data_IF_062442273413
#
_entry.id   IF_062442273413
#
_cell.length_a   1.000
_cell.length_b   1.000
_cell.length_c   1.000
_cell.angle_alpha   90.00
_cell.angle_beta   90.00
_cell.angle_gamma   90.00
#
_symmetry.space_group_name_H-M   'P 1'
#
loop_
_entity.id
_entity.type
_entity.pdbx_description
1 polymer ?
#
# COMPACT_ATOMS: atom_id res chain seq x y z
N UNK A 1 25.63 0.06 7.85
CA UNK A 1 26.03 -1.38 6.67
C UNK A 1 25.15 -1.05 5.81
N UNK A 2 25.48 -1.10 4.57
CA UNK A 2 25.15 -1.22 3.32
C UNK A 2 23.84 -2.20 2.95
N UNK A 3 22.87 -2.77 2.80
CA UNK A 3 22.02 -3.42 2.45
C UNK A 3 22.20 -4.36 1.11
N UNK A 4 22.11 -5.39 1.50
CA UNK A 4 22.83 -6.25 0.10
C UNK A 4 21.16 -7.40 -0.53
N UNK A 5 20.53 -6.34 -1.47
CA UNK A 5 19.46 -7.13 -2.06
C UNK A 5 19.61 -7.96 -2.71
N UNK A 6 21.38 -8.37 -3.29
CA UNK A 6 21.34 -9.29 -4.06
C UNK A 6 21.62 -10.50 -3.25
N UNK A 7 22.18 -10.60 -1.70
CA UNK A 7 22.00 -11.80 -1.14
C UNK A 7 20.80 -12.04 -0.74
N UNK A 8 19.53 -10.83 -0.52
CA UNK A 8 18.33 -12.15 -0.31
C UNK A 8 18.05 -12.49 -1.59
N UNK A 9 18.10 -12.13 -2.85
CA UNK A 9 18.10 -13.16 -4.02
C UNK A 9 18.62 -13.92 -3.63
N UNK A 10 19.29 -14.79 -3.65
CA UNK A 10 20.03 -16.12 -2.71
C UNK A 10 19.51 -17.00 -2.33
N UNK A 11 19.06 -16.14 -0.90
CA UNK A 11 18.53 -16.66 -0.19
C UNK A 11 17.61 -17.37 -0.30
N UNK A 12 16.66 -16.99 -1.04
CA UNK A 12 15.31 -17.85 -1.42
C UNK A 12 14.20 -17.74 0.04
N UNK A 13 13.57 -18.46 -0.04
CA UNK A 13 12.41 -18.53 0.80
C UNK A 13 12.52 -19.32 2.08
N UNK A 14 13.76 -20.37 2.14
CA UNK A 14 13.80 -21.43 2.99
C UNK A 14 15.56 -20.44 4.06
N UNK A 15 15.74 -19.25 3.74
CA UNK A 15 17.15 -18.32 4.56
C UNK A 15 16.12 -18.17 5.55
N UNK A 16 16.45 -18.20 6.59
CA UNK A 16 15.95 -17.18 7.83
C UNK A 16 16.18 -16.05 7.74
N UNK A 17 15.28 -15.27 7.87
CA UNK A 17 15.80 -13.45 8.08
C UNK A 17 16.51 -13.35 8.83
N UNK A 18 17.74 -12.85 7.82
CA UNK A 18 19.37 -11.91 8.55
C UNK A 18 18.48 -10.85 9.22
N UNK A 19 18.70 -10.22 10.10
CA UNK A 19 18.83 -8.87 10.08
C UNK A 19 19.52 -8.45 9.31
N UNK A 20 18.63 -7.61 8.25
CA UNK A 20 19.51 -6.76 7.16
C UNK A 20 19.47 -5.23 7.49
N UNK A 21 20.27 -4.72 7.53
CA UNK A 21 20.12 -3.21 7.64
C UNK A 21 19.70 -2.72 6.27
N UNK A 22 18.37 -1.76 5.64
CA UNK A 22 18.06 -0.85 4.94
C UNK A 22 19.09 0.29 4.94
N UNK A 23 19.38 0.41 3.87
CA UNK A 23 19.84 2.14 3.30
C UNK A 23 18.73 2.77 2.30
N UNK A 24 18.97 4.11 2.22
CA UNK A 24 18.29 4.49 1.18
C UNK A 24 19.14 4.45 -0.04
N UNK A 25 17.91 4.34 -1.13
CA UNK A 25 18.63 3.44 -2.68
C UNK A 25 17.09 2.53 -2.86
N UNK A 26 17.92 1.51 -3.92
CA UNK A 26 16.70 1.45 -5.27
C UNK A 26 16.94 -0.20 -4.76
N UNK A 27 16.29 -1.23 -4.93
CA UNK A 27 15.56 -2.33 -4.41
C UNK A 27 15.03 -2.80 -5.43
N UNK A 28 15.36 -4.48 -6.27
CA UNK A 28 14.63 -4.62 -7.29
C UNK A 28 14.51 -6.17 -6.85
N UNK A 29 13.77 -6.73 -6.94
CA UNK A 29 13.13 -8.42 -7.15
C UNK A 29 13.58 -8.78 -5.68
N UNK A 30 13.08 -7.75 -4.71
CA UNK A 30 13.34 -8.37 -3.45
C UNK A 30 12.01 -9.19 -2.59
N UNK A 31 12.40 -9.93 -2.33
CA UNK A 31 11.36 -11.02 -1.31
C UNK A 31 12.51 -10.85 0.19
N UNK A 32 11.33 -10.69 1.26
CA UNK A 32 11.70 -10.40 2.89
C UNK A 32 10.99 -9.85 3.51
N UNK A 33 11.63 -9.21 4.26
CA UNK A 33 11.18 -7.93 5.29
C UNK A 33 12.12 -6.93 5.61
N UNK A 34 11.16 -6.01 5.23
CA UNK A 34 11.59 -4.37 5.24
C UNK A 34 11.51 -4.06 6.99
N UNK A 35 12.79 -3.59 7.59
CA UNK A 35 12.65 -3.06 8.46
C UNK A 35 13.23 -1.85 8.11
N UNK A 36 12.61 -0.73 7.90
CA UNK A 36 13.75 0.62 8.07
C UNK A 36 12.59 2.41 8.34
N UNK A 37 12.92 2.27 9.64
CA UNK A 37 12.24 3.59 10.06
C UNK A 37 10.73 3.58 10.16
N UNK A 38 10.21 2.80 10.65
CA UNK A 38 9.02 1.97 10.66
C UNK A 38 7.92 1.65 9.83
N UNK A 39 8.62 1.64 8.57
CA UNK A 39 8.07 0.31 7.25
C UNK A 39 8.45 -0.68 7.24
N UNK A 40 7.41 -1.64 8.38
CA UNK A 40 7.79 -3.20 8.88
C UNK A 40 6.95 -3.50 7.96
N UNK A 41 6.94 -4.96 7.34
CA UNK A 41 6.96 -5.84 6.17
C UNK A 41 7.53 -6.77 5.46
N UNK A 42 6.73 -7.54 5.08
CA UNK A 42 6.86 -8.84 3.96
C UNK A 42 6.31 -8.58 2.99
N UNK A 43 7.95 -8.67 2.04
CA UNK A 43 6.91 -8.36 0.67
C UNK A 43 8.02 -9.46 -0.61
N UNK A 44 7.61 -9.87 -1.40
CA UNK A 44 7.51 -10.50 -2.42
C UNK A 44 7.73 -10.19 -3.99
N UNK A 45 9.14 -10.20 -4.07
CA UNK A 45 9.25 -10.01 -6.07
C UNK A 45 9.21 -8.61 -6.48
N UNK A 46 9.43 -7.27 -5.07
CA UNK A 46 9.14 -6.06 -4.86
C UNK A 46 10.17 -5.03 -5.22
N UNK A 47 10.00 -4.17 -6.38
CA UNK A 47 10.83 -2.96 -6.76
C UNK A 47 10.39 -2.07 -5.51
N UNK A 48 11.26 -1.36 -5.04
CA UNK A 48 10.69 -0.10 -4.11
C UNK A 48 12.33 0.62 -4.05
N UNK A 49 12.08 2.26 -3.56
CA UNK A 49 13.12 2.73 -3.36
C UNK A 49 12.90 3.72 -1.89
N UNK A 50 14.11 3.31 -0.96
CA UNK A 50 13.71 4.38 -0.04
C UNK A 50 14.89 5.50 0.09
N UNK A 51 13.88 6.72 0.41
CA UNK A 51 14.78 7.96 0.38
C UNK A 51 14.60 8.61 1.61
N UNK A 52 15.82 8.47 1.99
CA UNK A 52 16.33 9.17 2.76
C UNK A 52 15.88 10.83 2.87
N UNK A 53 15.05 11.24 3.81
CA UNK A 53 14.09 12.20 3.91
C UNK A 53 13.47 12.71 5.59
N UNK A 54 12.79 13.30 5.66
CA UNK A 54 11.95 13.78 7.14
C UNK A 54 11.03 13.79 6.93
N UNK A 55 9.81 13.04 6.66
CA UNK A 55 10.02 11.70 7.20
C UNK A 55 10.64 10.94 6.12
N UNK A 56 11.22 9.74 6.53
CA UNK A 56 11.13 9.12 5.23
C UNK A 56 10.29 8.16 4.26
N UNK A 57 10.39 8.37 3.49
CA UNK A 57 9.27 7.99 2.14
C UNK A 57 10.17 6.58 1.48
N UNK A 58 9.01 5.48 1.21
CA UNK A 58 8.75 4.34 0.59
C UNK A 58 8.29 4.82 -1.08
N UNK A 59 8.91 4.57 -2.29
CA UNK A 59 8.28 4.38 -3.12
C UNK A 59 8.07 3.05 -3.64
N UNK A 60 7.29 2.24 -3.85
CA UNK A 60 7.08 0.98 -3.67
C UNK A 60 6.53 0.95 -5.29
N UNK A 61 7.13 0.47 -6.49
CA UNK A 61 6.74 0.19 -7.79
C UNK A 61 6.14 -0.69 -7.87
N UNK A 62 6.57 -1.83 -7.70
CA UNK A 62 5.49 -3.16 -8.08
C UNK A 62 5.93 -4.14 -7.21
N UNK A 63 5.43 -5.34 -7.25
CA UNK A 63 5.60 -6.61 -6.66
C UNK A 63 4.08 -6.98 -5.42
N UNK A 64 4.54 -7.23 -4.38
CA UNK A 64 3.47 -7.63 -3.34
C UNK A 64 4.12 -7.32 -2.11
N UNK A 65 3.04 -6.68 -1.29
CA UNK A 65 3.15 -6.55 0.14
C UNK A 65 2.49 -7.29 0.87
N UNK A 66 2.88 -8.40 2.04
CA UNK A 66 2.41 -9.42 2.40
C UNK A 66 1.46 -9.42 3.60
N UNK A 67 2.42 -8.35 4.55
CA UNK A 67 1.64 -7.51 5.56
C UNK A 67 3.03 -6.68 5.96
N UNK A 68 1.97 -6.39 7.51
CA UNK A 68 2.92 -5.12 7.90
C UNK A 68 2.67 -4.33 7.88
N UNK A 69 3.32 -3.01 8.29
CA UNK A 69 2.46 -1.26 8.79
C UNK A 69 3.26 -0.55 7.49
N UNK A 70 2.70 -0.30 6.48
CA UNK A 70 3.05 1.05 6.00
C UNK A 70 2.86 2.30 6.38
N UNK A 71 3.71 2.95 6.89
CA UNK A 71 3.84 4.31 7.31
C UNK A 71 3.16 5.53 6.23
N UNK A 72 3.84 5.65 5.54
CA UNK A 72 3.56 6.57 4.61
C UNK A 72 4.73 6.57 3.48
N UNK A 73 4.21 7.25 2.40
CA UNK A 73 4.91 6.73 1.10
C UNK A 73 4.10 6.90 -0.34
N UNK A 74 4.48 6.39 -1.60
CA UNK A 74 3.99 6.28 -3.05
C UNK A 74 3.80 5.04 -3.56
N UNK A 75 2.74 4.52 -3.61
CA UNK A 75 2.54 3.04 -4.11
C UNK A 75 2.24 2.98 -5.25
N UNK A 76 2.84 2.90 -6.41
CA UNK A 76 2.71 2.85 -7.57
C UNK A 76 1.55 1.90 -7.70
N UNK A 77 2.17 0.52 -7.96
CA UNK A 77 1.48 -0.82 -8.52
C UNK A 77 1.94 -1.91 -7.87
N UNK A 78 1.21 -3.02 -7.84
CA UNK A 78 1.27 -4.55 -7.13
C UNK A 78 0.12 -4.90 -6.44
N UNK A 79 -0.12 -5.91 -5.96
CA UNK A 79 -0.59 -6.50 -4.53
C UNK A 79 -0.15 -6.37 -3.17
N UNK A 80 -1.59 -5.52 -2.77
CA UNK A 80 -1.37 -5.82 -1.68
C UNK A 80 -2.32 -6.40 -0.71
N UNK A 81 -1.72 -7.47 0.11
CA UNK A 81 -2.51 -8.67 0.65
C UNK A 81 -2.52 -8.24 2.29
N UNK A 82 -2.10 -7.90 2.77
CA UNK A 82 -2.91 -6.99 4.15
C UNK A 82 -2.16 -6.33 4.88
N UNK A 83 -2.90 -6.31 6.21
CA UNK A 83 -1.51 -4.98 7.21
C UNK A 83 -2.30 -4.18 7.20
N UNK A 84 -1.51 -3.24 7.75
CA UNK A 84 -1.82 -1.82 7.90
C UNK A 84 -1.30 -0.52 7.34
N UNK A 85 -1.94 0.07 6.27
CA UNK A 85 -1.34 1.15 5.56
C UNK A 85 -2.09 2.36 6.49
N UNK A 86 -1.30 3.18 6.87
CA UNK A 86 -1.35 4.49 7.52
C UNK A 86 -1.49 5.76 7.00
N UNK A 87 -0.51 6.44 5.82
CA UNK A 87 -0.80 7.34 5.26
C UNK A 87 -0.15 6.81 3.80
N UNK A 88 -0.36 8.23 3.00
CA UNK A 88 0.45 8.31 1.57
C UNK A 88 -0.32 8.30 0.43
N UNK A 89 0.01 8.08 -0.77
CA UNK A 89 -0.91 7.36 -1.97
C UNK A 89 -0.61 6.14 -2.48
N UNK A 90 -1.57 5.98 -2.84
CA UNK A 90 -2.23 4.41 -3.48
C UNK A 90 -2.60 5.41 -4.64
N UNK A 91 -1.21 4.57 -6.19
CA UNK A 91 -2.17 4.87 -7.74
C UNK A 91 -2.37 4.19 -7.70
N UNK A 92 -2.35 2.54 -8.22
CA UNK A 92 -3.31 1.48 -8.37
C UNK A 92 -2.64 0.36 -8.40
N UNK A 93 -3.24 -0.79 -8.71
CA UNK A 93 -3.16 -2.25 -7.84
C UNK A 93 -4.36 -2.87 -7.36
N UNK A 94 -3.84 -3.75 -7.15
CA UNK A 94 -4.93 -4.43 -6.31
C UNK A 94 -4.57 -4.64 -4.25
N UNK A 95 -5.57 -4.02 -3.86
CA UNK A 95 -6.02 -4.38 -2.32
C UNK A 95 -6.97 -5.53 -2.09
N UNK A 96 -6.21 -6.58 -1.02
CA UNK A 96 -6.87 -8.02 -1.14
C UNK A 96 -7.19 -7.77 0.51
N UNK A 97 -7.01 -6.95 1.29
CA UNK A 97 -7.35 -7.04 2.82
C UNK A 97 -6.31 -6.05 3.60
N UNK A 98 -7.34 -6.04 4.75
CA UNK A 98 -6.27 -5.03 5.91
C UNK A 98 -7.05 -3.78 5.69
N UNK A 99 -6.03 -2.90 6.70
CA UNK A 99 -6.50 -1.40 7.25
C UNK A 99 -6.09 -0.37 6.33
N UNK A 100 -6.95 0.32 5.81
CA UNK A 100 -6.33 1.60 4.97
C UNK A 100 -6.62 2.48 5.96
N UNK A 101 -6.09 3.31 6.89
CA UNK A 101 -6.15 4.36 7.91
C UNK A 101 -6.21 5.57 7.25
N UNK A 102 -5.72 5.78 6.18
CA UNK A 102 -5.42 7.17 5.86
C UNK A 102 -4.84 7.93 4.28
N UNK A 103 -4.85 8.19 4.04
CA UNK A 103 -4.32 9.32 2.67
C UNK A 103 -4.81 9.02 1.48
N UNK A 104 -4.45 8.95 0.14
CA UNK A 104 -5.13 9.07 -0.92
C UNK A 104 -5.00 7.86 -1.68
N UNK A 105 -6.19 7.32 -2.01
CA UNK A 105 -6.48 6.46 -2.93
C UNK A 105 -6.87 6.60 -4.23
N UNK A 106 -6.70 6.28 -5.24
CA UNK A 106 -6.35 6.87 -6.76
C UNK A 106 -7.54 6.03 -7.91
N UNK A 107 -6.82 4.82 -7.69
CA UNK A 107 -7.27 4.05 -8.90
C UNK A 107 -6.58 2.33 -8.47
N UNK A 108 -7.21 1.38 -8.86
CA UNK A 108 -7.21 0.28 -8.42
C UNK A 108 -8.19 -0.55 -8.05
N UNK A 109 -8.23 -1.79 -7.81
CA UNK A 109 -9.48 -2.46 -7.11
C UNK A 109 -9.08 -2.82 -5.46
N UNK A 110 -10.50 -2.37 -5.18
CA UNK A 110 -10.38 -2.92 -3.40
C UNK A 110 -10.67 -3.92 -3.58
N UNK A 111 -10.79 -5.16 -2.67
CA UNK A 111 -11.62 -6.35 -2.43
C UNK A 111 -12.42 -6.61 -1.76
N UNK A 112 -11.65 -6.38 -0.30
CA UNK A 112 -11.82 -6.61 1.06
C UNK A 112 -10.92 -5.93 1.75
N UNK A 113 -11.49 -5.77 3.08
CA UNK A 113 -10.65 -4.98 4.26
C UNK A 113 -11.62 -3.89 5.25
N UNK A 114 -10.71 -3.04 5.57
CA UNK A 114 -11.37 -1.68 6.16
C UNK A 114 -10.92 -0.65 6.20
N UNK A 115 -11.89 0.44 5.62
CA UNK A 115 -11.47 1.64 4.98
C UNK A 115 -12.13 2.46 6.33
N UNK A 116 -11.13 3.09 7.14
CA UNK A 116 -10.91 4.02 8.14
C UNK A 116 -10.97 5.69 7.84
N UNK A 117 -10.36 6.11 6.78
CA UNK A 117 -10.24 7.49 6.53
C UNK A 117 -9.59 7.51 5.32
N UNK A 118 -9.20 8.61 5.21
CA UNK A 118 -8.74 8.65 3.61
C UNK A 118 -9.44 9.12 2.44
N UNK A 119 -9.12 9.73 1.77
CA UNK A 119 -9.68 10.33 0.20
C UNK A 119 -9.42 9.34 -0.81
N UNK A 120 -10.82 8.76 -1.38
CA UNK A 120 -11.09 7.83 -2.30
C UNK A 120 -11.59 8.99 -3.37
N UNK A 121 -10.62 8.56 -4.26
CA UNK A 121 -10.66 9.47 -5.64
C UNK A 121 -11.12 8.36 -7.10
N UNK A 122 -10.85 7.00 -6.71
CA UNK A 122 -11.65 6.68 -7.88
C UNK A 122 -11.24 4.92 -7.80
N UNK A 123 -11.87 4.38 -8.80
CA UNK A 123 -11.01 2.54 -8.69
C UNK A 123 -12.48 1.83 -8.30
N UNK A 124 -12.24 0.92 -7.86
CA UNK A 124 -13.24 -0.27 -8.18
C UNK A 124 -13.20 -0.67 -6.72
N UNK A 125 -14.37 -0.72 -5.73
CA UNK A 125 -14.50 -0.93 -4.40
C UNK A 125 -15.61 -2.72 -4.73
N UNK A 126 -15.16 -3.56 -4.62
CA UNK A 126 -15.91 -5.04 -4.49
C UNK A 126 -16.51 -5.41 -3.11
N UNK A 127 -15.81 -4.99 -2.03
CA UNK A 127 -15.95 -5.47 -1.01
C UNK A 127 -15.65 -4.86 0.44
N UNK A 128 -15.69 -5.68 1.41
CA UNK A 128 -15.39 -5.05 2.30
C UNK A 128 -15.95 -3.78 2.99
N UNK A 129 -15.37 -3.06 4.28
CA UNK A 129 -16.18 -1.76 5.27
C UNK A 129 -15.71 -0.46 4.98
N UNK A 130 -16.38 -0.33 4.97
CA UNK A 130 -16.05 1.60 4.80
C UNK A 130 -17.27 2.26 6.24
N UNK A 131 -15.63 2.80 6.78
CA UNK A 131 -15.89 3.07 7.93
C UNK A 131 -16.50 4.88 7.98
N UNK A 132 -15.52 5.15 7.51
CA UNK A 132 -15.14 7.00 7.39
C UNK A 132 -13.95 7.32 6.69
N UNK A 133 -14.31 8.56 6.14
CA UNK A 133 -13.47 9.06 5.02
C UNK A 133 -14.15 9.60 3.76
N UNK A 134 -13.88 9.82 2.81
CA UNK A 134 -13.92 10.96 2.15
C UNK A 134 -14.27 10.28 0.38
N UNK A 135 -14.95 10.24 -0.34
CA UNK A 135 -14.62 10.58 -1.85
C UNK A 135 -15.15 11.41 -2.31
N UNK A 136 -14.12 11.91 -3.30
CA UNK A 136 -13.52 12.70 -4.07
C UNK A 136 -14.24 12.58 -5.56
N UNK A 137 -15.06 13.44 -6.38
CA UNK A 137 -14.75 13.16 -8.07
C UNK A 137 -16.75 12.99 -7.71
N UNK A 138 -16.39 12.36 -8.85
CA UNK A 138 -17.70 11.12 -9.46
C UNK A 138 -17.79 10.20 -8.77
N UNK A 139 -18.60 9.74 -8.53
CA UNK A 139 -19.14 8.56 -7.52
C UNK A 139 -19.31 7.22 -8.73
N UNK A 140 -18.89 6.88 -9.22
CA UNK A 140 -19.28 6.31 -10.39
C UNK A 140 -19.08 4.51 -10.16
N UNK A 141 -18.71 4.05 -8.78
CA UNK A 141 -18.41 2.35 -8.81
C UNK A 141 -18.79 2.77 -7.24
N UNK A 142 -20.20 1.98 -7.07
CA UNK A 142 -20.74 1.58 -5.99
C UNK A 142 -20.59 0.10 -5.96
N UNK A 143 -20.00 -0.56 -5.14
CA UNK A 143 -20.45 -2.20 -5.20
C UNK A 143 -21.90 -2.30 -5.36
N UNK A 144 -22.43 -1.47 -4.58
CA UNK A 144 -24.42 -1.61 -4.49
C UNK A 144 -24.78 -1.23 -5.83
N UNK A 145 -24.00 -1.00 -6.83
CA UNK A 145 -24.37 0.03 -7.65
C UNK A 145 -25.28 0.98 -8.26
N UNK A 146 -24.67 1.86 -7.24
CA UNK A 146 -25.31 3.08 -7.17
C UNK A 146 -24.99 3.81 -8.82
N UNK A 147 -26.11 4.55 -9.29
CA UNK A 147 -26.31 4.77 -10.67
C UNK A 147 -26.29 6.35 -10.64
N UNK A 148 -26.28 7.03 -9.48
CA UNK A 148 -26.73 8.56 -9.30
C UNK A 148 -25.18 9.07 -9.67
N UNK A 149 -25.00 9.15 -10.78
CA UNK A 149 -23.90 10.29 -10.92
C UNK A 149 -23.80 11.94 -9.81
N UNK A 150 -22.83 11.37 -8.78
CA UNK A 150 -22.90 12.66 -8.00
C UNK A 150 -21.46 13.01 -7.68
N UNK A 151 -21.09 14.58 -7.52
CA UNK A 151 -20.17 14.97 -7.60
C UNK A 151 -20.17 15.06 -5.90
N UNK A 152 -19.34 14.17 -5.10
CA UNK A 152 -18.94 13.77 -3.90
C UNK A 152 -18.36 14.83 -3.56
N UNK A 153 -18.96 15.95 -2.57
CA UNK A 153 -18.16 16.76 -1.72
C UNK A 153 -18.22 16.34 -0.29
N UNK A 154 -17.10 15.97 -0.11
CA UNK A 154 -16.66 15.81 1.84
C UNK A 154 -17.88 14.94 2.13
N UNK A 155 -17.99 13.83 2.08
CA UNK A 155 -19.50 13.32 2.29
C UNK A 155 -18.88 12.30 3.10
N UNK A 156 -19.03 12.04 3.85
CA UNK A 156 -18.92 10.93 5.11
C UNK A 156 -19.35 9.66 4.90
N UNK A 157 -18.99 8.79 4.29
CA UNK A 157 -20.03 7.77 4.23
C UNK A 157 -19.41 6.58 5.48
N UNK A 158 -20.22 5.98 6.39
CA UNK A 158 -20.48 5.79 7.71
C UNK A 158 -21.05 3.81 7.14
#
# INVERSE_FOLDING_TARGET
MAVQNKGDERMGADVMPMTVAFEAGRYRDFTGYINYDGIEGYVRNATFSLKESDPVVIYFTCGEWLGGVWPDGIWHDGTWHGGTWRSGMWMNGTWLGGTFEGGNWYHGTWLDGTWTGGCWHGGQWNGGKWVSGERVGLVACNPHGVTSLKLVQHENLN
#
